data_IF_194033510881
#
_entry.id   IF_194033510881
#
_cell.length_a   1.000
_cell.length_b   1.000
_cell.length_c   1.000
_cell.angle_alpha   90.00
_cell.angle_beta   90.00
_cell.angle_gamma   90.00
#
_symmetry.space_group_name_H-M   'P 1'
#
loop_
_entity.id
_entity.type
_entity.pdbx_description
1 polymer ?
#
# COMPACT_ATOMS: atom_id res chain seq x y z
N UNK A 1 14.37 -15.80 -13.94
CA UNK A 1 14.56 -15.86 -12.57
C UNK A 1 13.89 -14.03 -12.35
N UNK A 2 12.62 -13.69 -11.70
CA UNK A 2 12.11 -12.76 -11.11
C UNK A 2 12.78 -11.81 -10.00
N UNK A 3 13.82 -10.20 -11.14
CA UNK A 3 14.49 -9.28 -10.47
C UNK A 3 13.47 -8.74 -8.88
N UNK A 4 14.52 -9.67 -7.84
CA UNK A 4 13.93 -9.35 -6.35
C UNK A 4 14.74 -7.96 -6.36
N UNK A 5 14.23 -6.68 -5.84
CA UNK A 5 15.09 -5.47 -5.39
C UNK A 5 15.15 -4.45 -6.06
N UNK A 6 14.07 -3.83 -6.47
CA UNK A 6 13.83 -2.58 -7.15
C UNK A 6 12.74 -1.69 -6.09
N UNK A 7 13.38 -1.88 -4.68
CA UNK A 7 12.21 -1.48 -4.03
C UNK A 7 12.94 -0.09 -3.23
N UNK A 8 12.60 1.06 -4.08
CA UNK A 8 12.82 2.60 -3.20
C UNK A 8 12.45 2.88 -1.92
N UNK A 9 13.15 3.03 -0.76
CA UNK A 9 12.24 3.71 0.25
C UNK A 9 11.49 5.05 0.10
N UNK A 10 10.72 5.26 0.40
CA UNK A 10 9.49 6.52 0.52
C UNK A 10 9.21 6.82 1.46
N UNK A 11 9.27 7.96 1.96
CA UNK A 11 8.86 8.74 3.20
C UNK A 11 7.82 9.30 2.67
N UNK A 12 6.83 9.15 3.41
CA UNK A 12 5.16 9.61 3.09
C UNK A 12 4.67 9.91 4.15
N UNK A 13 4.53 11.59 4.48
CA UNK A 13 3.14 11.55 5.47
C UNK A 13 2.25 11.39 5.43
N UNK A 14 1.81 10.75 6.42
CA UNK A 14 0.36 10.37 6.62
C UNK A 14 -0.26 10.63 8.13
N UNK A 15 -1.89 10.41 7.56
CA UNK A 15 -2.50 11.28 9.18
C UNK A 15 -1.81 9.98 10.36
N UNK A 16 -2.36 10.68 11.14
CA UNK A 16 -1.49 9.84 12.74
C UNK A 16 -3.46 8.77 12.37
N UNK A 17 -4.18 9.00 12.37
CA UNK A 17 -5.37 7.66 12.34
C UNK A 17 -4.86 6.86 11.45
N UNK A 18 -4.75 7.46 10.44
CA UNK A 18 -4.63 6.25 9.11
C UNK A 18 -3.72 5.71 9.11
N UNK A 19 -2.46 5.80 10.05
CA UNK A 19 -1.15 4.49 10.08
C UNK A 19 -1.90 3.78 11.68
N UNK A 20 -2.41 4.57 12.44
CA UNK A 20 -2.84 3.48 13.76
C UNK A 20 -4.08 2.58 12.92
N UNK A 21 -4.40 3.28 12.32
CA UNK A 21 -5.83 1.61 11.67
C UNK A 21 -4.61 0.76 10.84
N UNK A 22 -3.77 1.60 9.94
CA UNK A 22 -3.17 0.77 8.95
C UNK A 22 -1.81 -0.56 10.32
N UNK A 23 -1.15 0.02 11.08
CA UNK A 23 -1.16 -0.63 12.31
C UNK A 23 -1.92 -1.93 12.39
N UNK A 24 -2.99 -1.76 13.27
CA UNK A 24 -4.19 -2.55 13.75
C UNK A 24 -4.34 -3.41 12.56
N UNK A 25 -4.99 -3.05 11.23
CA UNK A 25 -5.11 -3.91 10.13
C UNK A 25 -3.92 -4.84 9.66
N UNK A 26 -2.49 -3.78 10.00
CA UNK A 26 -1.37 -5.57 9.75
C UNK A 26 -0.97 -6.28 11.00
N UNK A 27 -1.63 -6.09 12.05
CA UNK A 27 -1.54 -7.32 13.30
C UNK A 27 -2.71 -8.31 12.95
N UNK A 28 -3.76 -7.72 12.08
CA UNK A 28 -5.43 -8.73 12.15
C UNK A 28 -5.28 -9.51 11.17
N UNK A 29 -4.00 -9.21 9.81
CA UNK A 29 -4.01 -10.08 8.46
C UNK A 29 -2.91 -10.47 8.94
N UNK A 30 -2.10 -10.36 9.85
CA UNK A 30 -0.73 -10.65 9.98
C UNK A 30 0.02 -10.88 8.75
N UNK A 31 0.53 -9.16 7.99
CA UNK A 31 0.71 -8.72 7.14
C UNK A 31 1.90 -7.38 7.39
N UNK A 32 2.70 -7.43 6.57
CA UNK A 32 3.73 -6.08 6.90
C UNK A 32 2.71 -4.92 6.31
N UNK A 33 2.68 -3.58 7.26
CA UNK A 33 2.30 -2.24 6.98
C UNK A 33 2.81 -2.03 5.50
N UNK A 34 4.16 -2.62 4.69
CA UNK A 34 4.66 -1.97 4.19
C UNK A 34 3.75 -2.83 2.57
N UNK A 35 3.29 -3.98 3.06
CA UNK A 35 3.25 -5.07 1.94
C UNK A 35 0.87 -4.59 1.37
N UNK A 36 0.48 -4.21 2.85
CA UNK A 36 -0.19 -3.80 2.72
C UNK A 36 -0.84 -2.06 2.28
N UNK A 37 0.21 -1.39 2.07
CA UNK A 37 0.49 -0.23 1.87
C UNK A 37 0.87 -0.42 -0.04
N UNK A 38 1.06 -1.16 -0.21
CA UNK A 38 1.91 -1.89 -1.83
C UNK A 38 0.32 -2.14 -2.42
N UNK A 39 -0.42 -3.08 -1.46
CA UNK A 39 -1.87 -3.06 -1.93
C UNK A 39 -2.99 -2.06 -2.12
N UNK A 40 -2.85 -1.35 -1.33
CA UNK A 40 -3.89 -0.38 -1.31
C UNK A 40 -3.86 0.73 -2.29
N UNK A 41 -2.14 0.70 -2.72
CA UNK A 41 -1.62 2.33 -3.91
C UNK A 41 -1.86 0.81 -4.88
N UNK A 42 -1.71 -0.39 -5.20
CA UNK A 42 -2.04 -1.17 -6.58
C UNK A 42 -3.99 -1.11 -6.62
N UNK A 43 -4.25 -1.37 -5.77
CA UNK A 43 -5.90 -1.31 -5.96
C UNK A 43 -6.40 -0.07 -6.00
N UNK A 44 -5.78 1.33 -5.65
CA UNK A 44 -6.25 2.41 -6.31
C UNK A 44 -5.56 2.84 -7.59
N UNK A 45 -4.59 2.30 -8.01
CA UNK A 45 -4.17 2.80 -9.23
C UNK A 45 -5.03 2.12 -9.99
N UNK A 46 -5.14 0.35 -9.91
CA UNK A 46 -6.70 -0.04 -11.03
C UNK A 46 -7.54 0.68 -10.79
N UNK A 47 -8.48 1.05 -9.63
CA UNK A 47 -9.81 1.61 -9.61
C UNK A 47 -9.62 3.23 -10.72
N UNK A 48 -8.52 3.90 -10.11
CA UNK A 48 -8.59 5.09 -11.81
C UNK A 48 -8.20 4.48 -13.03
N UNK A 49 -7.11 3.45 -13.11
CA UNK A 49 -7.18 3.04 -14.70
C UNK A 49 -8.64 2.55 -15.10
N UNK A 50 -9.28 2.10 -14.29
CA UNK A 50 -10.69 2.03 -14.82
C UNK A 50 -11.55 3.04 -15.27
N UNK A 51 -11.58 3.90 -14.42
CA UNK A 51 -12.08 5.04 -14.06
C UNK A 51 -11.58 6.22 -15.76
N UNK A 52 -10.62 6.13 -16.33
CA UNK A 52 -9.53 6.90 -16.72
C UNK A 52 -9.74 6.02 -18.31
N UNK A 53 -10.78 4.87 -18.55
CA UNK A 53 -10.85 4.27 -19.37
C UNK A 53 -12.51 4.39 -20.05
N UNK A 54 -13.42 5.27 -18.97
CA UNK A 54 -14.66 5.42 -19.65
C UNK A 54 -14.69 6.77 -20.04
#
# INVERSE_FOLDING_TARGET
MKKKTDRTPYNTTLDKEALKQLKFLSVEVGKRQNDLLEEAIEDLIEKYKKKAKQ
#
